data_IF_932050710733
#
_entry.id   IF_932050710733
#
_cell.length_a   1.000
_cell.length_b   1.000
_cell.length_c   1.000
_cell.angle_alpha   90.00
_cell.angle_beta   90.00
_cell.angle_gamma   90.00
#
_symmetry.space_group_name_H-M   'P 1'
#
loop_
_entity.id
_entity.type
_entity.pdbx_description
1 polymer ?
#
# COMPACT_ATOMS: atom_id res chain seq x y z
N UNK A 1 -8.87 35.36 6.31
CA UNK A 1 -8.03 35.62 6.06
C UNK A 1 -6.99 34.65 6.91
N UNK A 2 -6.58 33.55 6.24
CA UNK A 2 -5.84 32.65 6.73
C UNK A 2 -4.65 32.54 6.67
N UNK A 3 -3.05 32.92 7.06
CA UNK A 3 -1.84 33.36 7.06
C UNK A 3 -1.14 32.26 7.12
N UNK A 4 0.21 32.01 6.98
CA UNK A 4 0.64 31.16 6.04
C UNK A 4 1.19 29.71 6.87
N UNK A 5 0.45 28.80 6.77
CA UNK A 5 0.99 27.30 7.10
C UNK A 5 2.42 27.25 6.03
N UNK A 6 2.93 27.32 5.12
CA UNK A 6 3.35 26.97 4.19
C UNK A 6 5.27 27.15 4.87
N UNK A 7 5.73 27.82 5.68
CA UNK A 7 6.96 28.26 6.00
C UNK A 7 6.94 26.18 6.77
N UNK A 8 6.58 26.56 8.08
CA UNK A 8 6.58 25.98 9.19
C UNK A 8 5.90 24.30 8.44
N UNK A 9 5.40 23.68 7.77
CA UNK A 9 5.04 22.29 7.12
C UNK A 9 6.11 22.52 5.67
N UNK A 10 6.74 23.57 5.07
CA UNK A 10 7.58 23.15 4.38
C UNK A 10 8.77 22.59 5.31
N UNK A 11 9.46 23.46 6.24
CA UNK A 11 10.38 22.86 6.96
C UNK A 11 9.88 21.68 7.56
N UNK A 12 9.12 21.31 8.16
CA UNK A 12 8.75 19.69 8.25
C UNK A 12 8.95 19.12 7.72
N UNK A 13 8.32 18.77 6.14
CA UNK A 13 8.48 18.12 4.90
C UNK A 13 10.22 17.53 4.37
N UNK A 14 10.92 19.16 4.97
CA UNK A 14 12.19 18.78 4.62
C UNK A 14 12.95 17.92 5.22
N UNK A 15 12.40 18.05 6.55
CA UNK A 15 13.68 17.67 7.99
C UNK A 15 12.59 16.20 7.35
N UNK A 16 11.86 15.77 7.37
CA UNK A 16 11.54 14.40 7.36
C UNK A 16 12.40 13.67 6.01
N UNK A 17 12.39 14.36 4.77
CA UNK A 17 12.99 13.51 3.72
C UNK A 17 14.23 13.74 4.26
N UNK A 18 15.10 14.24 4.84
CA UNK A 18 16.54 14.13 5.74
C UNK A 18 17.04 13.07 6.10
N UNK A 19 15.90 12.74 6.84
CA UNK A 19 15.89 11.73 7.71
C UNK A 19 15.75 10.52 7.28
N UNK A 20 15.07 10.55 6.26
CA UNK A 20 14.09 9.70 5.04
C UNK A 20 15.94 9.47 4.22
N UNK A 21 16.33 9.94 3.36
CA UNK A 21 18.05 9.91 2.89
C UNK A 21 18.98 9.28 3.59
N UNK A 22 18.72 9.92 5.14
CA UNK A 22 20.01 10.07 6.07
C UNK A 22 20.24 8.19 6.42
N UNK A 23 18.84 7.94 6.72
CA UNK A 23 18.76 6.44 7.02
C UNK A 23 18.89 5.55 6.01
N UNK A 24 18.66 5.93 4.61
CA UNK A 24 18.84 4.72 3.55
C UNK A 24 20.32 4.75 3.40
N UNK A 25 21.03 5.95 3.54
CA UNK A 25 22.01 5.93 2.95
C UNK A 25 22.95 5.24 4.11
N UNK A 26 23.05 5.49 5.33
CA UNK A 26 23.61 4.81 6.66
C UNK A 26 23.20 3.20 6.09
N UNK A 27 22.04 2.73 6.39
CA UNK A 27 21.57 1.29 6.20
C UNK A 27 22.28 0.83 4.54
N UNK A 28 22.49 1.19 3.77
CA UNK A 28 23.42 0.67 2.75
C UNK A 28 24.94 1.31 3.23
N UNK A 29 25.47 2.08 4.14
CA UNK A 29 27.26 1.93 4.25
C UNK A 29 27.49 1.02 5.19
N UNK A 30 26.26 0.81 6.44
CA UNK A 30 26.57 -0.22 7.55
C UNK A 30 25.87 -1.14 7.91
N UNK A 31 24.91 -1.53 7.15
CA UNK A 31 23.64 -2.24 7.88
C UNK A 31 22.61 -1.57 8.45
N UNK A 32 21.53 -2.20 8.15
CA UNK A 32 20.42 -1.62 9.38
C UNK A 32 20.12 -1.75 10.60
N UNK A 33 21.11 -3.06 11.28
CA UNK A 33 21.89 -3.51 12.83
C UNK A 33 22.19 -2.60 13.17
N UNK A 34 23.51 -1.96 12.61
CA UNK A 34 24.34 -1.38 13.50
C UNK A 34 24.08 0.16 13.59
N UNK A 35 23.26 0.51 12.57
CA UNK A 35 22.35 2.00 12.65
C UNK A 35 21.60 2.82 13.88
N UNK A 36 21.98 3.09 14.74
CA UNK A 36 21.02 4.09 15.60
C UNK A 36 20.72 4.93 15.05
N UNK A 37 19.23 5.80 16.09
CA UNK A 37 18.31 6.75 15.93
C UNK A 37 19.16 7.89 15.82
N UNK A 38 20.57 7.56 16.80
CA UNK A 38 21.40 8.98 17.03
C UNK A 38 22.23 9.32 15.87
N UNK A 39 22.65 7.87 14.98
CA UNK A 39 23.83 8.12 13.72
C UNK A 39 22.27 9.10 12.32
N UNK A 40 21.16 8.54 12.33
CA UNK A 40 20.38 8.97 11.62
C UNK A 40 20.47 10.54 11.91
N UNK A 41 19.92 10.67 13.11
CA UNK A 41 19.43 12.19 13.00
C UNK A 41 20.60 13.25 13.09
N UNK A 42 21.76 12.92 13.36
CA UNK A 42 23.41 13.28 12.95
C UNK A 42 23.56 13.86 11.69
N UNK A 43 23.36 12.64 10.71
CA UNK A 43 23.26 12.46 9.34
C UNK A 43 22.60 13.48 8.86
N UNK A 44 21.68 13.26 8.93
CA UNK A 44 20.43 14.62 8.84
C UNK A 44 20.50 15.61 9.20
N UNK A 45 21.15 16.22 10.10
CA UNK A 45 21.44 17.82 10.69
C UNK A 45 19.66 18.14 11.15
N UNK A 46 19.47 16.72 11.92
CA UNK A 46 18.25 17.19 12.81
C UNK A 46 18.68 16.67 14.19
N UNK A 47 18.15 17.55 15.10
CA UNK A 47 17.37 16.95 16.77
C UNK A 47 17.01 15.44 17.03
N UNK A 48 16.81 14.49 17.54
CA UNK A 48 16.87 13.51 18.22
C UNK A 48 15.07 13.84 18.39
N UNK A 49 14.80 14.97 19.14
CA UNK A 49 13.52 15.16 19.39
C UNK A 49 12.58 15.11 18.04
N UNK A 50 12.98 15.96 16.83
CA UNK A 50 12.53 16.10 15.75
C UNK A 50 12.50 14.96 15.03
N UNK A 51 13.65 13.91 15.27
CA UNK A 51 13.48 12.84 14.76
C UNK A 51 12.12 11.89 15.36
N UNK A 52 12.46 11.92 16.27
CA UNK A 52 10.79 11.01 17.21
C UNK A 52 9.44 11.76 16.89
N UNK A 53 9.86 13.49 16.17
CA UNK A 53 7.91 13.95 15.84
C UNK A 53 7.65 13.40 14.49
N UNK A 54 8.92 12.99 13.62
CA UNK A 54 8.44 12.45 12.75
C UNK A 54 8.44 10.67 12.42
N UNK A 55 9.09 10.43 13.46
CA UNK A 55 8.68 8.59 13.09
C UNK A 55 9.40 8.28 14.62
N UNK A 56 8.14 7.01 14.77
CA UNK A 56 8.61 6.31 16.13
C UNK A 56 9.69 5.66 16.48
N UNK A 57 10.47 5.14 15.73
CA UNK A 57 11.70 4.47 15.65
C UNK A 57 12.75 4.35 14.10
N UNK A 58 13.61 3.62 14.02
CA UNK A 58 14.24 3.35 12.58
C UNK A 58 13.45 2.65 11.58
N UNK A 59 13.24 1.75 12.00
CA UNK A 59 11.96 0.61 11.41
C UNK A 59 10.82 1.48 10.51
N UNK A 60 10.06 2.33 11.00
CA UNK A 60 9.14 3.47 10.83
C UNK A 60 9.75 4.13 9.43
N UNK A 61 11.11 4.39 9.57
CA UNK A 61 11.88 5.54 8.43
C UNK A 61 12.04 4.38 6.70
N UNK A 62 12.32 3.36 7.27
CA UNK A 62 12.17 2.29 6.14
C UNK A 62 10.67 2.13 5.23
N UNK A 63 9.78 1.98 6.02
CA UNK A 63 8.17 2.63 5.36
C UNK A 63 7.34 3.92 5.35
N UNK A 64 8.54 4.69 5.16
CA UNK A 64 8.34 5.98 4.95
C UNK A 64 7.14 6.29 4.00
N UNK A 65 7.57 5.54 2.87
CA UNK A 65 6.84 6.07 1.59
C UNK A 65 5.24 4.86 1.77
N UNK A 66 5.50 4.00 2.57
CA UNK A 66 3.55 3.16 2.38
C UNK A 66 2.86 4.31 3.50
N UNK A 67 3.42 5.32 3.94
CA UNK A 67 2.85 6.67 4.45
C UNK A 67 1.92 7.09 3.58
N UNK A 68 2.82 7.47 2.61
CA UNK A 68 2.72 8.54 1.61
C UNK A 68 1.55 7.73 0.57
N UNK A 69 1.22 6.93 0.46
CA UNK A 69 0.41 5.72 0.00
C UNK A 69 -0.85 5.53 0.28
N UNK A 70 -1.19 5.79 2.03
CA UNK A 70 -2.21 5.92 2.54
C UNK A 70 -2.50 7.42 2.31
N UNK A 71 -2.04 8.02 2.27
CA UNK A 71 -2.69 9.51 2.31
C UNK A 71 -2.88 10.27 0.69
N UNK A 72 -2.20 8.95 -0.57
CA UNK A 72 -2.95 9.12 -1.24
C UNK A 72 -4.49 8.23 -2.03
N UNK A 73 -4.10 7.38 -0.94
CA UNK A 73 -6.04 6.38 -1.05
C UNK A 73 -6.87 7.68 -0.30
N UNK A 74 -6.47 7.84 1.43
CA UNK A 74 -7.25 8.92 1.76
C UNK A 74 -7.95 10.53 0.87
N UNK A 75 -6.73 10.90 0.36
CA UNK A 75 -7.30 11.82 -0.94
C UNK A 75 -7.99 11.45 -2.20
N UNK A 76 -7.65 10.21 -2.54
CA UNK A 76 -8.71 9.73 -3.65
C UNK A 76 -9.68 9.77 -3.27
N UNK A 77 -10.50 9.05 -1.90
CA UNK A 77 -11.45 9.13 -1.47
C UNK A 77 -12.55 10.51 -1.20
N UNK A 78 -11.98 11.65 -1.29
CA UNK A 78 -12.30 12.77 -1.13
C UNK A 78 -12.28 13.16 -2.57
N UNK A 79 -11.93 12.93 -3.17
CA UNK A 79 -12.29 13.74 -4.20
C UNK A 79 -12.92 12.97 -5.69
N UNK A 80 -13.66 11.90 -5.24
CA UNK A 80 -13.96 10.85 -5.97
C UNK A 80 -15.51 10.88 -6.37
N UNK A 81 -16.46 10.94 -7.16
CA UNK A 81 -17.99 10.86 -7.27
C UNK A 81 -18.30 9.63 -7.56
N UNK A 82 -17.78 8.38 -7.22
CA UNK A 82 -17.74 7.01 -7.73
C UNK A 82 -19.32 6.79 -7.23
N UNK A 83 -20.35 6.07 -7.46
CA UNK A 83 -21.31 5.56 -6.82
C UNK A 83 -21.10 4.36 -6.15
N UNK A 84 -21.75 4.07 -5.27
CA UNK A 84 -21.95 3.27 -4.29
C UNK A 84 -21.51 1.73 -4.77
N UNK A 85 -20.78 0.71 -5.01
CA UNK A 85 -20.72 -0.61 -5.00
C UNK A 85 -21.51 -1.65 -4.50
N UNK A 86 -22.75 -1.98 -5.51
CA UNK A 86 -23.82 -2.92 -4.61
C UNK A 86 -23.34 -4.37 -4.81
N UNK A 87 -22.07 -4.94 -5.34
CA UNK A 87 -21.44 -6.16 -5.09
C UNK A 87 -20.50 -6.21 -4.55
N UNK A 88 -19.59 -7.44 -4.39
CA UNK A 88 -18.47 -7.43 -4.19
C UNK A 88 -17.54 -7.73 -5.16
N UNK A 89 -17.88 -8.15 -6.68
CA UNK A 89 -17.37 -7.82 -7.87
C UNK A 89 -17.12 -6.51 -8.65
N UNK A 90 -18.06 -5.43 -8.25
CA UNK A 90 -18.22 -4.07 -8.59
C UNK A 90 -17.20 -3.34 -7.36
N UNK A 91 -17.35 -3.56 -6.40
CA UNK A 91 -16.22 -3.34 -5.44
C UNK A 91 -15.12 -3.01 -5.49
N UNK A 92 -14.50 -4.72 -5.99
CA UNK A 92 -13.15 -5.32 -6.65
C UNK A 92 -12.91 -4.30 -7.63
N UNK A 93 -13.96 -4.32 -8.81
CA UNK A 93 -13.52 -3.62 -10.12
C UNK A 93 -13.40 -2.13 -9.34
N UNK A 94 -14.04 -1.60 -8.51
CA UNK A 94 -13.73 0.26 -8.06
C UNK A 94 -12.00 0.45 -7.45
N UNK A 95 -11.83 -0.97 -6.68
CA UNK A 95 -10.50 -0.80 -6.03
C UNK A 95 -9.57 -1.58 -7.26
N UNK A 96 -9.50 -1.91 -8.05
CA UNK A 96 -8.32 -2.72 -8.96
C UNK A 96 -7.69 -1.42 -9.82
N UNK A 97 -8.27 -0.25 -10.32
CA UNK A 97 -7.33 0.88 -10.52
C UNK A 97 -6.65 1.77 -9.34
N UNK A 98 -7.28 1.53 -8.33
CA UNK A 98 -6.41 2.59 -7.23
C UNK A 98 -5.25 1.68 -6.43
N UNK A 99 -5.57 0.26 -6.55
CA UNK A 99 -4.10 -0.62 -6.71
C UNK A 99 -3.06 -0.58 -7.02
N UNK A 100 -3.94 -0.53 -8.76
CA UNK A 100 -2.35 -0.90 -9.57
C UNK A 100 -1.71 0.40 -9.85
N UNK A 101 -2.80 1.76 -9.62
CA UNK A 101 -1.84 3.06 -9.71
C UNK A 101 -0.88 2.76 -7.88
N UNK A 102 -1.14 2.30 -7.16
CA UNK A 102 -0.08 2.28 -5.78
C UNK A 102 0.89 1.04 -6.11
N UNK A 103 0.55 0.40 -6.79
CA UNK A 103 1.62 -0.71 -7.05
C UNK A 103 2.84 -0.16 -8.20
N UNK A 104 2.22 0.95 -9.65
CA UNK A 104 3.33 1.36 -10.41
C UNK A 104 3.64 2.59 -9.76
N UNK A 105 3.23 3.54 -8.32
CA UNK A 105 4.35 4.30 -7.48
C UNK A 105 4.88 3.68 -6.98
N UNK A 106 4.90 2.46 -6.61
CA UNK A 106 5.66 1.91 -5.71
C UNK A 106 6.89 1.62 -6.25
N UNK A 107 6.72 1.13 -7.41
CA UNK A 107 7.48 0.50 -8.48
C UNK A 107 8.47 1.56 -9.37
N UNK A 108 7.98 2.30 -8.92
CA UNK A 108 8.34 3.81 -9.70
C UNK A 108 9.98 4.03 -10.02
N UNK A 109 10.42 3.71 -8.94
CA UNK A 109 11.91 2.94 -8.58
C UNK A 109 12.66 1.83 -8.68
N UNK A 110 12.68 1.09 -9.69
CA UNK A 110 12.86 -0.24 -9.44
C UNK A 110 14.15 -0.78 -8.33
N UNK A 111 14.97 0.28 -8.27
CA UNK A 111 16.28 0.08 -7.60
C UNK A 111 16.06 -0.02 -6.03
N UNK A 112 15.38 1.11 -5.92
CA UNK A 112 14.86 1.74 -4.07
C UNK A 112 14.02 0.35 -4.57
N UNK A 113 13.06 -0.11 -4.81
CA UNK A 113 12.46 -1.30 -4.42
C UNK A 113 12.50 -2.71 -4.10
N UNK A 114 13.66 -2.60 -4.98
CA UNK A 114 14.30 -3.63 -4.23
C UNK A 114 15.17 -4.18 -2.93
N UNK A 115 15.97 -2.83 -3.44
CA UNK A 115 16.68 -2.11 -2.00
C UNK A 115 15.84 -2.94 -0.67
N UNK A 116 14.27 -1.97 -0.77
CA UNK A 116 13.57 -2.15 0.01
C UNK A 116 13.33 -3.13 0.41
N UNK A 117 12.75 -4.04 -0.28
CA UNK A 117 12.33 -5.36 0.05
C UNK A 117 13.52 -6.29 0.16
N UNK A 118 14.44 -6.30 -0.34
CA UNK A 118 15.79 -6.86 0.09
C UNK A 118 16.25 -6.52 2.38
N UNK A 119 15.91 -5.55 2.68
CA UNK A 119 16.26 -4.67 3.55
C UNK A 119 15.31 -5.90 4.31
N UNK A 120 13.72 -5.55 4.02
CA UNK A 120 12.65 -6.31 4.60
C UNK A 120 12.39 -8.16 4.77
N UNK A 121 13.17 -8.58 3.90
CA UNK A 121 13.63 -9.98 3.92
C UNK A 121 14.58 -10.61 4.98
N UNK A 122 15.56 -9.79 4.90
CA UNK A 122 16.48 -9.66 6.05
C UNK A 122 16.16 -9.95 7.10
N UNK A 123 15.27 -9.08 7.94
CA UNK A 123 14.82 -8.47 9.38
C UNK A 123 13.48 -9.13 9.49
N UNK A 124 13.56 -10.09 10.43
CA UNK A 124 12.05 -10.30 10.94
C UNK A 124 11.28 -9.59 11.97
N UNK A 125 11.80 -8.79 12.07
CA UNK A 125 11.01 -7.24 12.64
C UNK A 125 10.26 -6.31 11.58
N UNK A 126 11.22 -6.39 10.70
CA UNK A 126 10.96 -5.66 9.49
C UNK A 126 9.82 -6.24 8.87
N UNK A 127 9.57 -7.86 8.63
CA UNK A 127 8.92 -8.47 7.85
C UNK A 127 6.90 -8.39 9.02
N UNK A 128 7.70 -8.51 10.31
CA UNK A 128 5.83 -8.30 10.78
C UNK A 128 5.38 -6.64 10.88
N UNK A 129 6.38 -5.89 10.50
CA UNK A 129 6.00 -4.52 10.64
C UNK A 129 5.00 -4.38 8.76
N UNK A 130 5.51 -5.06 7.59
CA UNK A 130 5.34 -5.07 6.90
C UNK A 130 3.96 -5.54 6.47
N UNK A 131 3.61 -6.66 7.65
CA UNK A 131 1.90 -7.21 7.61
C UNK A 131 1.14 -6.08 8.14
N UNK A 132 1.81 -5.28 8.92
CA UNK A 132 0.83 -4.84 9.72
C UNK A 132 0.81 -3.34 8.83
N UNK A 133 1.23 -2.74 8.15
CA UNK A 133 1.48 -1.76 6.93
C UNK A 133 0.55 -2.46 5.89
N UNK A 134 0.67 -3.46 5.20
CA UNK A 134 -0.33 -4.23 4.23
C UNK A 134 -1.76 -3.97 4.89
N UNK A 135 -2.34 -4.63 6.23
CA UNK A 135 -3.22 -4.46 6.69
C UNK A 135 -4.18 -3.10 6.56
N UNK A 136 -2.78 -2.15 7.03
CA UNK A 136 -3.44 -0.75 7.30
C UNK A 136 -3.76 -0.39 5.96
N UNK A 137 -3.04 -0.96 4.90
CA UNK A 137 -3.53 -0.40 3.55
C UNK A 137 -4.61 -1.06 3.02
N UNK A 138 -5.32 -2.19 3.29
CA UNK A 138 -6.27 -3.13 3.19
C UNK A 138 -7.61 -2.01 4.01
N UNK A 139 -7.60 -1.59 5.34
CA UNK A 139 -8.53 -0.86 5.88
C UNK A 139 -8.46 0.15 5.27
N UNK A 140 -7.96 1.07 4.53
CA UNK A 140 -8.09 2.22 3.50
C UNK A 140 -8.60 2.23 2.76
N UNK A 141 -8.25 1.08 1.78
CA UNK A 141 -8.92 0.76 0.73
C UNK A 141 -10.41 0.23 0.68
N UNK A 142 -10.96 -0.24 2.20
CA UNK A 142 -11.97 -0.59 2.79
C UNK A 142 -12.97 0.63 2.90
N UNK A 143 -11.87 1.54 3.67
CA UNK A 143 -13.01 2.73 4.24
C UNK A 143 -13.27 3.73 3.11
N UNK A 144 -12.07 3.60 1.74
CA UNK A 144 -12.47 4.50 0.83
C UNK A 144 -14.20 3.67 -0.07
N UNK A 145 -14.59 2.50 -0.01
CA UNK A 145 -15.33 1.99 -0.57
C UNK A 145 -17.06 2.23 0.11
N UNK A 146 -16.17 2.32 1.64
CA UNK A 146 -17.44 3.47 2.60
C UNK A 146 -17.85 4.49 2.43
N UNK A 147 -16.87 5.04 2.62
CA UNK A 147 -16.60 6.78 2.08
C UNK A 147 -17.94 6.85 0.96
N UNK A 148 -17.63 5.98 -0.46
CA UNK A 148 -18.47 5.75 -1.22
C UNK A 148 -19.84 5.65 -1.11
N UNK A 149 -20.22 5.15 -0.07
CA UNK A 149 -21.89 4.24 0.46
C UNK A 149 -21.98 3.04 0.40
N UNK A 150 -20.84 2.43 0.06
CA UNK A 150 -20.86 0.69 0.23
C UNK A 150 -21.43 -0.06 1.38
N UNK A 151 -21.78 -0.62 1.19
CA UNK A 151 -21.81 -1.84 3.01
C UNK A 151 -20.19 -2.48 3.85
N UNK A 152 -20.70 -2.34 4.83
CA UNK A 152 -19.29 -2.72 5.00
C UNK A 152 -18.79 -4.45 5.09
N UNK A 153 -19.24 -4.84 4.96
CA UNK A 153 -19.02 -5.91 4.66
C UNK A 153 -18.54 -6.37 3.23
N UNK A 154 -18.90 -6.06 2.07
CA UNK A 154 -18.48 -5.87 0.77
C UNK A 154 -17.55 -5.03 0.92
N UNK A 155 -17.12 -3.85 1.30
CA UNK A 155 -15.95 -3.33 1.29
C UNK A 155 -14.73 -4.00 1.70
N UNK A 156 -15.24 -4.18 3.46
CA UNK A 156 -14.01 -5.14 3.75
C UNK A 156 -13.58 -6.48 2.93
N UNK A 157 -14.22 -7.21 2.46
CA UNK A 157 -14.00 -8.58 1.54
C UNK A 157 -13.58 -8.04 0.50
N UNK A 158 -13.84 -7.03 -0.29
CA UNK A 158 -13.29 -6.60 -1.86
C UNK A 158 -12.09 -5.90 -1.33
N UNK A 159 -11.62 -5.19 -0.21
CA UNK A 159 -10.22 -4.42 0.07
C UNK A 159 -9.26 -5.87 0.28
N UNK A 160 -9.35 -6.64 1.15
CA UNK A 160 -9.29 -8.20 1.16
C UNK A 160 -8.37 -9.09 0.01
N UNK A 161 -9.43 -9.14 -0.84
CA UNK A 161 -9.26 -9.41 -2.13
C UNK A 161 -8.49 -8.60 -2.93
N UNK A 162 -8.12 -7.50 -2.92
CA UNK A 162 -7.09 -6.49 -4.10
C UNK A 162 -6.17 -6.71 -3.09
N UNK A 163 -5.90 -6.63 -1.74
CA UNK A 163 -4.70 -7.10 -1.19
C UNK A 163 -4.06 -8.39 -1.54
N UNK A 164 -4.75 -9.51 -1.59
CA UNK A 164 -3.89 -10.73 -2.53
C UNK A 164 -3.85 -10.59 -3.33
N UNK A 165 -4.50 -10.19 -4.44
CA UNK A 165 -4.11 -9.67 -5.87
C UNK A 165 -2.51 -9.27 -6.15
N UNK A 166 -2.62 -7.79 -5.09
CA UNK A 166 -0.74 -7.37 -4.80
C UNK A 166 -0.15 -8.54 -4.09
N UNK A 167 -0.12 -8.92 -2.89
CA UNK A 167 0.88 -10.41 -2.21
C UNK A 167 0.79 -11.21 -3.44
N UNK A 168 -0.13 -12.09 -4.29
CA UNK A 168 0.29 -13.11 -5.17
C UNK A 168 1.07 -12.45 -5.62
N UNK A 169 1.53 -11.58 -6.63
CA UNK A 169 2.15 -10.64 -7.47
C UNK A 169 3.60 -10.49 -6.85
N UNK A 170 3.64 -10.20 -5.30
CA UNK A 170 4.85 -10.26 -4.88
C UNK A 170 5.15 -11.76 -4.68
N UNK A 171 4.43 -12.69 -4.42
CA UNK A 171 5.07 -13.92 -4.25
C UNK A 171 6.00 -14.61 -5.58
N UNK A 172 5.43 -14.25 -6.75
CA UNK A 172 5.35 -14.61 -7.78
C UNK A 172 6.71 -14.37 -8.27
N UNK A 173 7.69 -13.82 -7.30
CA UNK A 173 8.79 -12.86 -7.91
C UNK A 173 9.11 -11.44 -7.46
N UNK A 174 8.39 -10.46 -6.65
CA UNK A 174 8.49 -9.47 -6.11
C UNK A 174 9.11 -8.83 -6.88
N UNK A 175 9.00 -8.38 -8.44
CA UNK A 175 9.88 -8.06 -9.37
C UNK A 175 8.48 -6.26 -9.64
N UNK A 176 9.75 -5.46 -9.28
CA UNK A 176 9.23 -3.96 -9.50
C UNK A 176 8.85 -3.78 -11.19
N UNK A 177 9.57 -4.75 -12.03
CA UNK A 177 8.78 -4.55 -13.34
C UNK A 177 8.01 -5.13 -13.61
N UNK A 178 7.04 -6.04 -13.27
CA UNK A 178 6.13 -7.29 -13.72
C UNK A 178 4.92 -6.87 -12.59
N UNK A 179 5.33 -5.79 -11.43
CA UNK A 179 4.17 -6.20 -10.02
C UNK A 179 3.01 -5.46 -10.89
N UNK A 180 2.94 -4.70 -11.45
CA UNK A 180 1.84 -4.04 -11.99
C UNK A 180 0.39 -5.12 -13.03
N UNK A 181 1.32 -5.72 -13.79
CA UNK A 181 1.18 -6.82 -14.03
C UNK A 181 0.77 -7.84 -13.88
N UNK A 182 1.19 -8.40 -13.31
CA UNK A 182 0.55 -9.73 -12.03
C UNK A 182 -0.22 -9.30 -11.47
N UNK A 183 -0.22 -7.95 -10.94
CA UNK A 183 -1.49 -7.17 -10.27
C UNK A 183 -2.47 -7.67 -11.06
N UNK A 184 -2.04 -7.01 -11.94
CA UNK A 184 -3.85 -7.14 -12.68
C UNK A 184 -4.11 -7.92 -13.63
N UNK A 185 -2.89 -9.50 -13.61
CA UNK A 185 -3.62 -10.68 -13.78
C UNK A 185 -4.29 -11.19 -12.78
N UNK A 186 -3.98 -11.37 -11.91
CA UNK A 186 -4.22 -11.53 -10.46
C UNK A 186 -5.75 -10.85 -10.08
N UNK A 187 -6.21 -9.73 -10.35
CA UNK A 187 -7.68 -9.37 -10.53
C UNK A 187 -8.21 -9.73 -11.87
N UNK A 188 -7.54 -9.73 -12.56
CA UNK A 188 -8.59 -10.58 -13.87
C UNK A 188 -9.03 -12.52 -13.06
N UNK A 189 -8.39 -12.62 -13.11
CA UNK A 189 -8.46 -14.34 -12.69
C UNK A 189 -9.58 -14.13 -11.16
N UNK A 190 -9.73 -13.48 -10.25
CA UNK A 190 -10.29 -12.71 -9.53
C UNK A 190 -11.92 -12.61 -9.66
N UNK A 191 -11.80 -11.85 -10.80
CA UNK A 191 -13.17 -11.46 -11.17
C UNK A 191 -13.43 -12.54 -12.31
N UNK A 192 -13.10 -13.14 -13.02
CA UNK A 192 -13.75 -14.68 -13.62
C UNK A 192 -13.76 -15.37 -12.76
N UNK A 193 -13.48 -15.93 -11.51
CA UNK A 193 -14.25 -16.48 -10.91
C UNK A 193 -15.65 -16.44 -10.85
N UNK A 194 -16.41 -15.62 -10.34
CA UNK A 194 -17.63 -15.17 -10.24
C UNK A 194 -18.38 -15.64 -11.45
N UNK A 195 -18.24 -15.20 -12.63
CA UNK A 195 -18.55 -15.90 -13.96
C UNK A 195 -18.91 -17.28 -14.05
N UNK A 196 -18.42 -17.94 -13.76
CA UNK A 196 -18.04 -19.48 -14.06
C UNK A 196 -19.09 -20.56 -13.61
N UNK A 197 -20.06 -19.72 -12.32
CA UNK A 197 -21.06 -20.78 -11.46
C UNK A 197 -22.52 -20.30 -12.78
N UNK A 198 -22.41 -19.43 -12.94
CA UNK A 198 -23.57 -19.24 -13.82
C UNK A 198 -24.20 -20.25 -15.02
N UNK A 199 -23.19 -20.84 -15.24
CA UNK A 199 -23.13 -22.03 -16.55
C UNK A 199 -23.82 -23.74 -16.23
N UNK A 200 -23.56 -23.83 -15.28
CA UNK A 200 -23.91 -25.28 -14.27
C UNK A 200 -25.73 -25.08 -13.56
N UNK A 201 -26.07 -24.35 -13.95
CA UNK A 201 -27.70 -24.91 -13.72
C UNK A 201 -28.28 -24.84 -14.91
N UNK A 202 -28.37 -25.61 -15.79
CA UNK A 202 -29.01 -26.42 -17.14
C UNK A 202 -29.98 -27.36 -16.43
N UNK A 203 -30.70 -27.08 -16.61
CA UNK A 203 -32.51 -27.48 -16.42
C UNK A 203 -32.38 -29.21 -16.57
N UNK A 204 -32.34 -29.91 -15.18
CA UNK A 204 -33.38 -31.66 -15.82
C UNK A 204 -34.03 -31.75 -16.35
N UNK A 205 -33.35 -32.84 -17.39
CA UNK A 205 -34.34 -33.03 -18.64
C UNK A 205 -35.82 -33.59 -17.83
N UNK A 206 -36.99 -33.26 -18.87
CA UNK A 206 -38.33 -33.42 -18.52
C UNK A 206 -38.61 -35.34 -18.55
N UNK A 207 -38.81 -35.93 -17.52
CA UNK A 207 -39.42 -37.09 -17.78
C UNK A 207 -40.88 -37.61 -18.45
N UNK A 208 -40.56 -37.19 -19.45
CA UNK A 208 -42.22 -37.10 -19.80
C UNK A 208 -42.33 -37.45 -21.15
N UNK A 209 -41.17 -38.27 -21.96
CA UNK A 209 -41.42 -39.37 -23.40
C UNK A 209 -41.12 -40.51 -23.22
#
# INVERSE_FOLDING_TARGET
MTPPRPLVERKQRQARQRIIEAALELFLERGFDAVSVGDIAERAEVGRTTFFRHFGDKQEVVFAKEQELLETIAAASRADDTAAARSATEAVQQLRPVLLALCARAAADPEAYTRHFQLIEQHAELRAREAVKTQQIADKLGELLIDRGSDEATARLAAQIAIACYQTAKRLGNNPRTLVDETRTAFGRVLTLGTGVAETQAKPPDPSR
#
